data_IF_078319162610
#
_entry.id   IF_078319162610
#
_cell.length_a   1.000
_cell.length_b   1.000
_cell.length_c   1.000
_cell.angle_alpha   90.00
_cell.angle_beta   90.00
_cell.angle_gamma   90.00
#
_symmetry.space_group_name_H-M   'P 1'
#
loop_
_entity.id
_entity.type
_entity.pdbx_description
1 polymer ?
#
# COMPACT_ATOMS: atom_id res chain seq x y z
N UNK A 1 -19.95 6.24 -4.09
CA UNK A 1 -19.35 6.50 -5.00
C UNK A 1 -18.80 5.44 -5.93
N UNK A 2 -19.29 5.12 -7.37
CA UNK A 2 -18.31 3.90 -8.21
C UNK A 2 -16.89 4.48 -8.34
N UNK A 3 -16.09 3.32 -7.92
CA UNK A 3 -14.82 3.58 -8.55
C UNK A 3 -14.41 2.94 -9.70
N UNK A 4 -13.47 4.24 -10.53
CA UNK A 4 -13.20 4.04 -11.67
C UNK A 4 -12.16 2.93 -11.91
N UNK A 5 -11.98 2.46 -12.99
CA UNK A 5 -11.36 0.93 -13.53
C UNK A 5 -9.86 1.63 -14.29
N UNK A 6 -8.51 1.11 -13.28
CA UNK A 6 -7.45 1.70 -14.43
C UNK A 6 -7.18 0.55 -15.38
N UNK A 7 -6.54 1.09 -15.89
CA UNK A 7 -6.31 0.99 -17.71
C UNK A 7 -5.01 1.08 -18.08
N UNK A 8 -4.25 -0.20 -18.62
CA UNK A 8 -3.32 -0.22 -19.26
C UNK A 8 -3.03 -0.99 -20.61
N UNK A 9 -2.14 -0.48 -21.43
CA UNK A 9 -1.89 -0.98 -22.54
C UNK A 9 -1.54 -2.40 -22.80
N UNK A 10 -1.13 -2.96 -24.25
CA UNK A 10 -0.29 -4.29 -24.29
C UNK A 10 1.10 -3.89 -24.48
N UNK A 11 1.37 -2.54 -23.88
CA UNK A 11 2.76 -2.02 -23.88
C UNK A 11 2.65 -1.84 -22.16
N UNK A 12 2.18 -2.06 -21.48
CA UNK A 12 1.96 -1.89 -20.06
C UNK A 12 2.19 0.10 -20.08
N UNK A 13 1.52 0.65 -20.77
CA UNK A 13 1.48 2.21 -20.85
C UNK A 13 0.52 2.33 -20.19
N UNK A 14 0.28 2.90 -18.91
CA UNK A 14 -0.70 3.68 -18.49
C UNK A 14 -1.61 4.31 -19.20
N UNK A 15 -2.75 3.80 -18.94
CA UNK A 15 -3.50 5.14 -19.57
C UNK A 15 -4.92 5.71 -18.62
N UNK A 16 -5.60 6.75 -19.13
CA UNK A 16 -6.80 7.76 -18.19
C UNK A 16 -7.82 6.73 -17.86
N UNK A 17 -8.19 6.62 -16.67
CA UNK A 17 -9.40 5.11 -15.85
C UNK A 17 -11.07 5.84 -16.48
N UNK A 18 -11.40 4.75 -16.38
CA UNK A 18 -13.02 4.44 -16.99
C UNK A 18 -13.69 4.01 -16.34
N UNK A 19 -14.60 4.19 -16.41
CA UNK A 19 -15.70 3.72 -16.40
C UNK A 19 -15.86 2.52 -16.05
N UNK A 20 -16.73 1.77 -15.03
CA UNK A 20 -16.94 0.28 -14.99
C UNK A 20 -17.84 0.03 -15.90
N UNK A 21 -18.52 0.60 -16.58
CA UNK A 21 -19.46 0.06 -17.10
C UNK A 21 -18.72 0.28 -19.14
N UNK A 22 -17.69 1.40 -19.00
CA UNK A 22 -16.84 0.84 -20.25
C UNK A 22 -16.28 -0.13 -20.22
N UNK A 23 -15.26 -0.32 -18.89
CA UNK A 23 -14.36 -1.66 -18.49
C UNK A 23 -15.08 -2.85 -18.96
N UNK A 24 -15.94 -3.37 -18.45
CA UNK A 24 -17.18 -4.19 -18.79
C UNK A 24 -17.70 -4.68 -20.43
N UNK A 25 -17.88 -3.58 -20.69
CA UNK A 25 -18.10 -3.54 -22.36
C UNK A 25 -17.01 -4.44 -23.48
N UNK A 26 -15.58 -3.44 -22.74
CA UNK A 26 -14.37 -3.87 -23.02
C UNK A 26 -14.09 -5.76 -22.91
N UNK A 27 -14.45 -6.18 -21.43
CA UNK A 27 -13.94 -7.70 -21.23
C UNK A 27 -15.19 -8.31 -22.11
N UNK A 28 -16.62 -7.78 -22.38
CA UNK A 28 -17.22 -8.64 -22.82
C UNK A 28 -17.29 -8.75 -24.50
N UNK A 29 -16.52 -7.65 -25.20
CA UNK A 29 -16.24 -7.45 -26.15
C UNK A 29 -15.14 -8.40 -26.36
N UNK A 30 -14.09 -9.01 -25.46
CA UNK A 30 -12.39 -9.49 -26.03
C UNK A 30 -11.97 -9.05 -25.95
N UNK A 31 -11.80 -7.28 -26.00
CA UNK A 31 -10.95 -6.39 -26.15
C UNK A 31 -10.06 -6.26 -25.05
N UNK A 32 -10.08 -6.62 -24.08
CA UNK A 32 -9.60 -6.37 -22.70
C UNK A 32 -9.50 -7.34 -22.25
N UNK A 33 -8.48 -7.56 -21.11
CA UNK A 33 -8.32 -8.63 -20.20
C UNK A 33 -8.05 -8.08 -18.95
N UNK A 34 -8.35 -9.38 -17.71
CA UNK A 34 -8.30 -8.92 -16.10
C UNK A 34 -6.48 -8.53 -16.29
N UNK A 35 -6.00 -7.66 -15.43
CA UNK A 35 -4.25 -7.12 -15.22
C UNK A 35 -4.09 -7.53 -14.00
N UNK A 36 -4.70 -7.27 -13.15
CA UNK A 36 -5.11 -7.10 -11.39
C UNK A 36 -6.54 -7.20 -11.03
N UNK A 37 -6.92 -7.48 -9.93
CA UNK A 37 -7.77 -7.22 -9.02
C UNK A 37 -7.58 -6.47 -8.32
N UNK A 38 -6.53 -6.02 -7.49
CA UNK A 38 -6.52 -4.62 -6.64
C UNK A 38 -5.06 -3.64 -7.08
N UNK A 39 -5.68 -2.57 -7.08
CA UNK A 39 -6.90 -2.36 -7.67
C UNK A 39 -7.36 -2.79 -8.90
N UNK A 40 -8.88 -2.64 -9.30
CA UNK A 40 -9.01 -3.42 -10.54
C UNK A 40 -8.61 -2.86 -11.50
N UNK A 41 -7.75 -3.33 -12.32
CA UNK A 41 -7.35 -3.10 -13.62
C UNK A 41 -7.02 -3.80 -14.60
N UNK A 42 -7.69 -3.23 -15.78
CA UNK A 42 -7.59 -4.28 -17.52
C UNK A 42 -6.44 -3.70 -17.90
N UNK A 43 -6.10 -4.49 -18.98
CA UNK A 43 -4.93 -4.41 -20.08
C UNK A 43 -5.65 -4.81 -21.32
N UNK A 44 -5.81 -3.60 -22.10
CA UNK A 44 -6.10 -3.54 -23.39
C UNK A 44 -5.17 -4.47 -24.82
N UNK A 45 -5.71 -5.30 -25.37
CA UNK A 45 -4.92 -6.46 -26.05
C UNK A 45 -4.27 -5.74 -27.53
N UNK A 46 -4.69 -4.35 -27.82
CA UNK A 46 -3.54 -3.24 -28.49
C UNK A 46 -2.91 -2.37 -28.04
N UNK A 47 -2.00 -1.95 -28.54
CA UNK A 47 -1.27 -0.33 -28.13
C UNK A 47 -1.80 1.02 -28.39
N UNK A 48 -1.87 1.77 -27.34
CA UNK A 48 -2.37 2.95 -27.87
C UNK A 48 -1.11 3.79 -28.30
N UNK A 49 -1.04 4.28 -29.69
CA UNK A 49 0.01 5.43 -29.83
C UNK A 49 -0.33 6.78 -29.69
N UNK A 50 0.40 7.11 -28.37
CA UNK A 50 0.52 8.86 -27.96
C UNK A 50 -0.82 8.79 -27.15
N UNK A 51 -0.87 8.17 -26.26
CA UNK A 51 -2.44 8.60 -25.30
C UNK A 51 -2.22 9.63 -24.58
N UNK A 52 -3.17 10.50 -25.12
CA UNK A 52 -3.46 12.27 -23.98
C UNK A 52 -3.93 11.88 -22.80
N UNK A 53 -3.28 11.62 -21.49
CA UNK A 53 -3.14 11.64 -19.87
C UNK A 53 -3.62 12.86 -19.64
N UNK A 54 -4.80 12.99 -18.94
CA UNK A 54 -5.32 13.83 -18.31
C UNK A 54 -4.63 13.74 -16.74
N UNK A 55 -3.87 14.70 -16.44
CA UNK A 55 -3.53 15.32 -14.97
C UNK A 55 -4.32 14.39 -14.08
N UNK A 56 -3.62 13.84 -12.70
CA UNK A 56 -4.63 13.31 -11.81
C UNK A 56 -3.76 13.60 -10.66
N UNK A 57 -4.20 14.00 -9.26
CA UNK A 57 -3.93 14.09 -8.07
C UNK A 57 -4.01 13.00 -7.21
N UNK A 58 -3.27 12.10 -6.53
CA UNK A 58 -3.50 11.63 -5.30
C UNK A 58 -3.08 12.04 -4.02
N UNK A 59 -4.18 11.82 -3.47
CA UNK A 59 -4.33 12.10 -1.86
C UNK A 59 -4.46 10.93 -1.13
N UNK A 60 -3.35 11.03 0.11
CA UNK A 60 -3.32 10.04 0.82
C UNK A 60 -3.32 11.01 2.79
N UNK A 61 -4.51 10.17 3.31
CA UNK A 61 -4.65 10.13 4.62
C UNK A 61 -4.42 9.10 5.99
N UNK A 62 -2.85 9.38 5.98
CA UNK A 62 -2.24 8.07 6.49
C UNK A 62 -2.47 8.30 8.15
N UNK A 63 -3.79 6.93 8.34
CA UNK A 63 -3.92 6.35 9.67
C UNK A 63 -2.83 5.47 10.62
N UNK A 64 -3.23 5.51 11.94
CA UNK A 64 -2.57 4.86 12.68
C UNK A 64 -3.32 2.90 12.35
N UNK A 65 -4.14 2.48 11.80
CA UNK A 65 -4.57 1.15 11.40
C UNK A 65 -5.05 1.07 10.21
N UNK A 66 -5.54 2.45 9.43
CA UNK A 66 -5.79 2.68 7.89
C UNK A 66 -5.46 3.32 7.07
N UNK A 67 -4.93 3.48 5.97
CA UNK A 67 -4.81 5.10 5.36
C UNK A 67 -5.51 4.99 4.11
N UNK A 68 -6.55 5.90 3.85
CA UNK A 68 -7.11 6.59 2.87
C UNK A 68 -6.49 6.98 1.45
N UNK A 69 -7.36 6.81 0.35
CA UNK A 69 -5.96 6.74 -0.47
C UNK A 69 -7.43 7.29 -1.60
N UNK A 70 -7.28 8.51 -1.94
CA UNK A 70 -8.31 9.11 -2.67
C UNK A 70 -7.33 9.81 -4.53
N UNK A 71 -7.95 9.25 -5.65
CA UNK A 71 -7.20 9.61 -6.86
C UNK A 71 -8.34 10.57 -7.02
N UNK A 72 -7.67 11.78 -7.51
CA UNK A 72 -8.84 13.23 -7.86
C UNK A 72 -8.57 13.52 -9.33
N UNK A 73 -9.75 13.88 -10.10
CA UNK A 73 -9.31 14.31 -11.64
C UNK A 73 -10.74 15.77 -11.53
N UNK A 74 -10.11 16.63 -12.31
CA UNK A 74 -10.64 17.62 -12.73
C UNK A 74 -11.89 18.12 -11.67
N UNK A 75 -11.28 18.29 -9.99
CA UNK A 75 -11.97 18.48 -8.77
C UNK A 75 -12.89 17.10 -8.54
N UNK A 76 -12.91 16.12 -9.20
CA UNK A 76 -13.81 15.00 -8.66
C UNK A 76 -13.02 14.03 -8.49
N UNK A 77 -13.87 13.03 -7.58
CA UNK A 77 -13.00 11.91 -6.81
C UNK A 77 -13.49 10.55 -7.56
N UNK A 78 -12.68 10.54 -8.72
CA UNK A 78 -12.88 9.55 -9.50
C UNK A 78 -12.17 7.68 -8.84
N UNK A 79 -11.31 7.69 -7.31
CA UNK A 79 -11.40 6.28 -7.68
C UNK A 79 -10.64 6.93 -5.62
N UNK A 80 -11.26 5.40 -5.09
CA UNK A 80 -10.45 5.50 -3.75
C UNK A 80 -10.72 4.23 -3.05
N UNK A 81 -9.79 4.29 -2.10
CA UNK A 81 -9.22 2.92 -1.25
C UNK A 81 -9.04 3.44 0.08
N UNK A 82 -8.77 1.95 1.37
CA UNK A 82 -8.79 2.30 2.70
C UNK A 82 -7.30 0.57 2.51
N UNK A 83 -6.40 1.23 2.92
CA UNK A 83 -5.30 0.12 2.68
C UNK A 83 -5.25 -0.24 4.56
N UNK A 84 -5.44 -1.49 4.88
CA UNK A 84 -5.21 -1.71 6.20
C UNK A 84 -3.65 -2.24 6.52
N UNK A 85 -2.81 -1.77 8.19
CA UNK A 85 -2.19 -1.79 8.14
C UNK A 85 -1.97 -2.32 8.92
N UNK A 86 -0.72 -3.69 8.63
CA UNK A 86 -0.34 -5.19 10.00
C UNK A 86 0.49 -4.25 11.04
N UNK A 87 0.50 -3.08 11.67
CA UNK A 87 1.55 -2.40 12.28
C UNK A 87 1.14 -2.55 13.79
N UNK A 88 -0.16 -2.74 14.09
CA UNK A 88 -0.78 -3.07 15.35
C UNK A 88 -0.30 -4.45 15.95
N UNK A 89 -0.24 -5.68 15.02
CA UNK A 89 -0.02 -6.95 14.91
C UNK A 89 1.47 -6.90 15.48
N UNK A 90 2.33 -6.38 14.26
CA UNK A 90 3.68 -6.14 14.33
C UNK A 90 4.23 -6.08 15.41
N UNK A 91 3.63 -4.61 16.68
CA UNK A 91 3.94 -4.43 17.80
C UNK A 91 3.81 -5.03 18.54
N UNK A 92 2.60 -6.09 18.81
CA UNK A 92 1.88 -7.10 19.22
C UNK A 92 2.71 -8.24 19.77
N UNK A 93 3.72 -8.72 18.39
CA UNK A 93 4.45 -9.52 17.98
C UNK A 93 6.07 -9.32 19.01
N UNK A 94 6.14 -7.75 18.82
CA UNK A 94 7.39 -7.27 19.08
C UNK A 94 7.54 -7.33 20.76
N UNK A 95 6.20 -6.83 21.07
CA UNK A 95 5.73 -6.73 22.75
C UNK A 95 6.05 -7.89 23.69
N UNK A 96 5.19 -9.19 22.89
CA UNK A 96 5.12 -10.29 23.54
C UNK A 96 6.47 -11.02 23.09
N UNK A 97 7.40 -10.69 22.44
CA UNK A 97 8.83 -11.11 22.23
C UNK A 97 9.64 -10.75 23.08
N UNK A 98 9.51 -9.64 23.73
CA UNK A 98 10.47 -8.71 24.17
C UNK A 98 10.18 -9.20 26.12
N UNK A 99 8.83 -9.30 26.07
CA UNK A 99 7.92 -9.75 27.47
C UNK A 99 8.80 -11.10 28.26
N UNK A 100 8.76 -12.22 27.15
CA UNK A 100 8.94 -13.67 27.82
C UNK A 100 10.76 -13.13 27.50
N UNK A 101 11.53 -12.77 26.68
CA UNK A 101 13.12 -12.31 26.73
C UNK A 101 13.11 -11.45 28.11
N UNK A 102 12.06 -10.44 28.62
CA UNK A 102 12.66 -9.82 30.44
C UNK A 102 12.46 -11.47 31.16
N UNK A 103 11.30 -12.20 31.00
CA UNK A 103 10.82 -13.09 32.19
C UNK A 103 12.14 -13.86 32.15
N UNK A 104 12.85 -14.31 31.21
CA UNK A 104 13.83 -15.45 31.25
C UNK A 104 15.14 -14.64 31.75
N UNK A 105 15.32 -13.28 31.45
CA UNK A 105 16.85 -12.56 32.28
C UNK A 105 16.20 -12.07 33.74
N UNK A 106 15.11 -11.68 33.93
CA UNK A 106 14.84 -11.89 35.81
C UNK A 106 14.74 -12.91 36.28
N UNK A 107 14.51 -14.35 35.68
CA UNK A 107 14.73 -15.61 36.32
C UNK A 107 16.03 -16.10 36.40
N UNK A 108 17.37 -15.76 35.49
CA UNK A 108 18.75 -15.95 35.56
C UNK A 108 19.41 -14.48 35.98
N UNK A 109 19.26 -13.84 37.43
CA UNK A 109 19.82 -12.94 37.62
C UNK A 109 21.41 -12.72 38.53
N UNK A 110 21.29 -14.27 39.19
CA UNK A 110 22.35 -14.71 40.01
C UNK A 110 23.97 -14.79 39.41
N UNK A 111 24.13 -14.06 38.49
CA UNK A 111 25.60 -13.51 37.21
C UNK A 111 25.24 -12.67 36.14
N UNK A 112 23.86 -12.43 36.21
CA UNK A 112 23.98 -11.33 34.83
C UNK A 112 24.45 -10.00 35.08
N UNK A 113 25.65 -9.51 34.51
CA UNK A 113 26.05 -8.22 34.55
C UNK A 113 24.98 -7.28 33.72
N UNK A 114 24.80 -6.05 34.43
CA UNK A 114 23.83 -4.88 33.50
C UNK A 114 24.49 -4.19 32.09
N UNK A 115 24.19 -4.22 31.23
CA UNK A 115 24.32 -3.91 30.12
C UNK A 115 23.19 -2.59 29.39
N UNK A 116 23.55 -1.29 30.49
CA UNK A 116 23.05 -0.34 30.17
C UNK A 116 23.40 0.35 29.07
N UNK A 117 24.93 0.48 28.53
CA UNK A 117 25.61 1.17 27.46
C UNK A 117 24.85 0.51 26.36
N UNK A 118 25.13 -0.83 26.00
CA UNK A 118 25.00 -1.73 24.32
C UNK A 118 23.27 -1.69 23.87
N UNK A 119 23.08 -0.70 24.24
CA UNK A 119 21.24 -0.52 24.04
C UNK A 119 20.70 1.17 23.19
N UNK A 120 22.34 1.26 22.37
CA UNK A 120 22.08 2.23 21.24
C UNK A 120 21.28 1.97 20.03
N UNK A 121 20.24 2.67 19.87
CA UNK A 121 19.56 2.53 18.15
C UNK A 121 20.43 3.39 17.18
N UNK A 122 20.37 2.86 15.83
CA UNK A 122 20.89 3.82 14.95
C UNK A 122 20.60 5.22 14.74
N UNK A 123 21.11 5.77 14.08
CA UNK A 123 20.30 7.23 13.82
C UNK A 123 19.64 7.14 12.87
N UNK A 124 17.95 8.01 12.51
CA UNK A 124 17.32 7.38 12.05
C UNK A 124 16.41 5.78 12.16
N UNK A 125 16.07 4.98 12.96
CA UNK A 125 16.28 4.53 13.01
C UNK A 125 14.57 4.47 13.93
N UNK A 126 13.81 3.86 12.91
CA UNK A 126 12.18 3.56 13.16
C UNK A 126 12.18 2.46 13.52
N UNK A 127 10.55 2.07 14.32
CA UNK A 127 9.77 0.85 14.66
C UNK A 127 9.35 0.43 13.56
N UNK A 128 9.93 -1.40 13.74
CA UNK A 128 8.69 -1.85 12.70
C UNK A 128 7.47 -1.56 12.07
N UNK A 129 6.59 -1.67 13.04
CA UNK A 129 5.30 -1.23 12.97
C UNK A 129 5.19 0.13 12.29
N UNK A 130 6.36 1.45 12.57
CA UNK A 130 6.33 2.32 12.10
C UNK A 130 6.77 2.26 10.48
N UNK A 131 7.54 1.87 10.72
CA UNK A 131 7.99 1.43 9.11
C UNK A 131 7.45 0.74 8.00
N UNK A 132 6.60 -0.30 8.24
CA UNK A 132 5.70 -1.14 7.99
C UNK A 132 4.37 -0.02 7.65
N UNK A 133 4.34 1.08 7.88
CA UNK A 133 3.34 1.93 7.03
C UNK A 133 3.76 2.66 6.00
N UNK A 134 4.59 3.20 6.27
CA UNK A 134 5.60 3.68 5.57
C UNK A 134 5.87 3.40 3.99
N UNK A 135 6.49 2.32 4.21
CA UNK A 135 6.97 1.08 3.18
C UNK A 135 5.75 0.70 2.24
N UNK A 136 4.38 0.19 2.85
CA UNK A 136 3.37 -0.34 2.43
C UNK A 136 2.71 1.31 1.93
N UNK A 137 3.02 1.65 2.03
CA UNK A 137 1.94 3.40 1.49
C UNK A 137 2.73 3.89 0.01
N UNK A 138 4.26 3.65 0.08
CA UNK A 138 5.61 3.83 -1.40
C UNK A 138 4.80 2.68 -1.67
N UNK A 139 4.79 1.70 -1.41
CA UNK A 139 4.41 0.40 -2.57
C UNK A 139 3.38 0.23 -3.24
N UNK A 140 2.21 1.41 -2.48
CA UNK A 140 0.78 1.62 -3.30
C UNK A 140 1.46 2.52 -3.97
N UNK A 141 2.03 3.46 -3.82
CA UNK A 141 1.96 4.69 -4.23
C UNK A 141 2.85 4.80 -5.79
N UNK A 142 3.53 4.04 -5.88
CA UNK A 142 4.49 2.79 -6.92
C UNK A 142 3.75 2.10 -7.83
N UNK A 143 2.56 1.79 -7.69
CA UNK A 143 1.79 0.68 -7.95
C UNK A 143 0.55 0.82 -9.19
#
# INVERSE_FOLDING_TARGET
MQNYVFVIDTNKQPLNTISPKKARRLLDKGKAAVFRMYPFTIILKTAIANPTISPCQIKIDPGSKVTGFALVQDDQVIWGMELEHRGGLIKKKLESRSAVRRGRRNRNTRYRKPRFLNRKRPEGWIAPSLEHRVLTIETWVKR
#
